data_IF_288534633758
#
_entry.id   IF_288534633758
#
_cell.length_a   1.000
_cell.length_b   1.000
_cell.length_c   1.000
_cell.angle_alpha   90.00
_cell.angle_beta   90.00
_cell.angle_gamma   90.00
#
_symmetry.space_group_name_H-M   'P 1'
#
loop_
_entity.id
_entity.type
_entity.pdbx_description
1 polymer ?
#
# COMPACT_ATOMS: atom_id res chain seq x y z
N UNK A 1 -7.61 1.06 -26.66
CA UNK A 1 -7.35 0.36 -25.59
C UNK A 1 -8.06 0.99 -23.95
N UNK A 2 -9.33 0.11 -23.51
CA UNK A 2 -10.01 0.68 -22.56
C UNK A 2 -9.12 0.64 -21.41
N UNK A 3 -9.19 1.54 -20.83
CA UNK A 3 -8.46 1.46 -19.31
C UNK A 3 -9.65 1.51 -18.51
N UNK A 4 -9.42 0.19 -18.26
CA UNK A 4 -10.85 0.17 -16.94
C UNK A 4 -9.96 0.55 -15.76
N UNK A 5 -10.36 1.16 -14.95
CA UNK A 5 -10.53 1.92 -13.41
C UNK A 5 -11.03 0.14 -12.80
N UNK A 6 -10.30 -0.43 -12.12
CA UNK A 6 -10.41 -1.42 -11.24
C UNK A 6 -10.71 -0.90 -10.01
N UNK A 7 -12.15 -0.99 -9.87
CA UNK A 7 -12.39 -0.89 -7.91
C UNK A 7 -11.95 -2.23 -7.28
N UNK A 8 -10.43 -2.27 -6.47
CA UNK A 8 -10.13 -2.83 -5.54
C UNK A 8 -11.27 -2.96 -4.31
N UNK A 9 -12.11 -3.87 -3.97
CA UNK A 9 -12.45 -4.36 -2.47
C UNK A 9 -11.57 -4.95 -2.00
N UNK A 10 -10.64 -4.26 -0.76
CA UNK A 10 -9.43 -4.57 0.00
C UNK A 10 -9.92 -4.69 0.85
N UNK A 11 -10.11 -6.27 1.47
CA UNK A 11 -10.05 -6.90 3.08
C UNK A 11 -8.62 -6.94 3.71
N UNK A 12 -8.94 -5.60 4.51
CA UNK A 12 -7.64 -5.25 5.28
C UNK A 12 -7.53 -6.33 7.06
N UNK A 13 -7.63 -7.41 7.06
CA UNK A 13 -7.20 -7.90 8.15
C UNK A 13 -5.57 -8.02 8.94
N UNK A 14 -5.98 -6.77 9.97
CA UNK A 14 -5.03 -6.33 10.72
C UNK A 14 -4.71 -7.73 12.23
N UNK A 15 -3.59 -8.70 11.81
CA UNK A 15 -3.50 -9.19 13.04
C UNK A 15 -3.05 -8.44 14.21
N UNK A 16 -3.62 -7.84 15.03
CA UNK A 16 -2.93 -7.67 16.56
C UNK A 16 -3.17 -8.36 17.39
N UNK A 17 -1.82 -9.00 17.40
CA UNK A 17 -1.97 -9.69 19.15
C UNK A 17 -2.15 -9.40 20.26
N UNK A 18 -3.03 -8.73 20.66
CA UNK A 18 -3.50 -8.10 21.70
C UNK A 18 -3.02 -8.83 23.18
N UNK A 19 -2.17 -8.54 23.71
CA UNK A 19 -2.25 -9.05 25.30
C UNK A 19 -3.69 -8.73 25.93
N UNK A 20 -4.28 -9.88 26.36
CA UNK A 20 -5.30 -9.42 27.28
C UNK A 20 -5.13 -8.94 28.23
N UNK A 21 -5.60 -7.37 28.56
CA UNK A 21 -5.88 -6.40 28.96
C UNK A 21 -6.01 -4.88 28.71
N UNK A 22 -6.72 -5.26 27.81
CA UNK A 22 -6.82 -3.14 27.36
C UNK A 22 -7.73 -2.90 27.21
N UNK A 23 -8.36 -1.98 28.00
CA UNK A 23 -9.34 -1.65 27.84
C UNK A 23 -10.41 -1.08 26.30
N UNK A 24 -11.49 -1.31 26.17
CA UNK A 24 -12.35 -1.05 25.03
C UNK A 24 -11.72 0.31 24.55
N UNK A 25 -11.32 1.21 25.04
CA UNK A 25 -10.85 2.63 24.90
C UNK A 25 -9.51 2.30 24.30
N UNK A 26 -8.53 1.84 24.57
CA UNK A 26 -7.28 1.12 24.05
C UNK A 26 -7.28 0.58 22.90
N UNK A 27 -8.10 -0.21 22.58
CA UNK A 27 -8.60 -1.15 21.55
C UNK A 27 -8.81 -0.29 20.29
N UNK A 28 -9.76 0.74 20.70
CA UNK A 28 -10.49 1.75 19.38
C UNK A 28 -9.50 2.60 19.00
N UNK A 29 -8.25 3.03 19.98
CA UNK A 29 -7.31 3.90 19.80
C UNK A 29 -6.11 2.99 18.98
N UNK A 30 -6.28 2.02 19.45
CA UNK A 30 -4.87 0.96 18.41
C UNK A 30 -5.49 0.93 17.42
N UNK A 31 -6.92 0.56 16.68
CA UNK A 31 -7.34 0.48 15.94
C UNK A 31 -7.77 1.51 15.01
N UNK A 32 -7.36 2.65 15.52
CA UNK A 32 -7.20 4.06 14.77
C UNK A 32 -5.66 4.34 14.27
N UNK A 33 -4.76 4.01 15.15
CA UNK A 33 -3.36 4.43 14.91
C UNK A 33 -3.06 2.98 13.42
N UNK A 34 -3.51 2.31 13.34
CA UNK A 34 -3.23 1.23 12.73
C UNK A 34 -4.49 1.76 11.40
N UNK A 35 -4.87 2.31 11.16
CA UNK A 35 -5.72 3.18 9.99
C UNK A 35 -5.01 4.11 9.33
N UNK A 36 -3.88 4.25 10.06
CA UNK A 36 -2.88 5.39 9.98
C UNK A 36 -1.53 5.11 8.99
N UNK A 37 -1.39 4.89 7.76
CA UNK A 37 0.17 4.94 7.04
C UNK A 37 1.28 5.49 7.60
N UNK A 38 0.85 6.49 8.25
CA UNK A 38 2.37 6.63 8.70
C UNK A 38 2.43 7.23 10.46
N UNK A 39 1.14 6.56 11.19
CA UNK A 39 1.84 6.12 12.49
C UNK A 39 2.77 5.93 12.85
N UNK A 40 3.18 6.18 14.30
CA UNK A 40 4.24 6.25 15.33
C UNK A 40 3.97 4.91 15.97
N UNK A 41 3.83 3.63 14.91
CA UNK A 41 3.44 2.23 15.57
C UNK A 41 4.43 1.13 14.67
N UNK A 42 4.58 0.53 15.60
CA UNK A 42 5.29 -0.72 14.48
C UNK A 42 4.07 -1.82 14.32
N UNK A 43 3.89 -1.75 12.58
CA UNK A 43 2.74 -2.68 12.19
C UNK A 43 2.99 -3.59 11.00
N UNK A 44 2.53 -5.15 10.99
CA UNK A 44 2.77 -5.73 9.50
C UNK A 44 1.68 -5.65 8.70
N UNK A 45 1.12 -5.02 8.13
CA UNK A 45 -0.64 -5.08 7.89
C UNK A 45 -0.38 -6.31 6.56
N UNK A 46 -1.20 -7.19 6.14
CA UNK A 46 -1.44 -8.30 5.47
C UNK A 46 -2.90 -8.05 4.44
N UNK A 47 -2.58 -7.27 3.18
CA UNK A 47 -3.96 -6.98 2.63
C UNK A 47 -3.95 -8.04 1.25
N UNK A 48 -5.04 -8.61 1.55
CA UNK A 48 -5.34 -9.35 0.35
C UNK A 48 -6.23 -9.22 -0.91
N UNK A 49 -5.61 -9.06 -2.34
CA UNK A 49 -6.60 -8.98 -3.04
C UNK A 49 -6.86 -10.07 -4.48
N UNK A 50 -7.81 -9.62 -4.78
CA UNK A 50 -8.72 -10.78 -5.83
C UNK A 50 -8.64 -10.06 -7.07
N UNK A 51 -7.99 -10.23 -8.14
CA UNK A 51 -8.23 -8.98 -9.50
C UNK A 51 -8.59 -10.48 -10.12
N UNK A 52 -9.72 -9.83 -11.32
CA UNK A 52 -10.36 -10.75 -12.35
C UNK A 52 -10.40 -10.50 -13.60
N UNK A 53 -11.07 -10.92 -14.39
CA UNK A 53 -10.82 -10.53 -16.22
C UNK A 53 -9.80 -10.26 -16.42
N UNK A 54 -8.60 -10.98 -16.42
CA UNK A 54 -7.55 -11.46 -16.95
C UNK A 54 -7.58 -12.25 -18.21
N UNK A 55 -6.16 -12.14 -18.69
CA UNK A 55 -6.34 -13.30 -19.99
C UNK A 55 -7.10 -12.75 -21.38
N UNK A 56 -6.88 -13.92 -22.41
CA UNK A 56 -7.63 -13.77 -23.93
C UNK A 56 -8.93 -13.17 -24.03
N UNK A 57 -9.79 -14.15 -22.65
CA UNK A 57 -11.01 -14.26 -22.72
C UNK A 57 -11.51 -14.17 -21.42
N UNK A 58 -11.15 -13.04 -20.46
CA UNK A 58 -11.51 -12.78 -19.22
C UNK A 58 -11.71 -13.64 -18.18
N UNK A 59 -11.05 -14.63 -18.17
CA UNK A 59 -11.29 -15.73 -17.28
C UNK A 59 -10.04 -15.92 -16.54
N UNK A 60 -9.36 -15.28 -16.94
CA UNK A 60 -7.65 -15.31 -15.48
C UNK A 60 -8.26 -14.26 -14.64
N UNK A 61 -7.63 -14.93 -13.69
CA UNK A 61 -6.95 -13.86 -12.34
C UNK A 61 -6.04 -13.87 -11.38
N UNK A 62 -5.94 -13.09 -10.29
CA UNK A 62 -4.44 -13.11 -9.56
C UNK A 62 -5.11 -12.43 -8.17
N UNK A 63 -4.49 -13.26 -7.71
CA UNK A 63 -4.63 -12.90 -5.83
C UNK A 63 -2.75 -12.32 -5.57
N UNK A 64 -2.55 -11.50 -4.84
CA UNK A 64 -2.27 -11.08 -4.20
C UNK A 64 -2.16 -10.63 -2.97
N UNK A 65 -1.04 -11.52 -1.99
CA UNK A 65 -1.28 -10.63 -1.15
C UNK A 65 -0.18 -9.97 -0.69
N UNK A 66 -0.33 -8.30 0.06
CA UNK A 66 0.78 -7.72 0.10
C UNK A 66 1.29 -7.55 1.40
N UNK A 67 2.70 -8.08 1.99
CA UNK A 67 3.15 -8.41 3.34
C UNK A 67 3.54 -6.58 3.77
N UNK A 68 2.79 -5.51 4.29
CA UNK A 68 3.21 -4.52 4.03
C UNK A 68 3.94 -3.70 5.91
N UNK A 69 4.99 -4.10 6.40
CA UNK A 69 5.77 -3.76 7.64
C UNK A 69 5.90 -1.88 7.26
N UNK A 70 5.35 -1.83 8.45
CA UNK A 70 5.50 -0.04 8.56
C UNK A 70 6.56 0.11 9.96
N UNK A 71 7.68 0.46 9.71
CA UNK A 71 8.63 0.96 11.08
C UNK A 71 8.44 2.04 10.98
N UNK A 72 8.25 2.88 12.16
CA UNK A 72 8.79 4.41 12.22
C UNK A 72 9.84 4.41 13.24
N UNK A 73 10.40 5.21 13.10
CA UNK A 73 12.37 5.81 13.19
C UNK A 73 11.92 7.11 13.71
N UNK A 74 12.36 7.46 15.58
CA UNK A 74 12.20 9.07 15.96
C UNK A 74 13.08 9.57 15.05
N UNK A 75 13.02 10.66 14.69
CA UNK A 75 14.09 11.85 14.32
C UNK A 75 13.90 13.23 14.86
N UNK A 76 14.65 12.98 15.99
CA UNK A 76 14.89 13.98 16.90
C UNK A 76 13.36 14.42 17.65
N UNK A 77 12.91 15.25 18.58
CA UNK A 77 11.76 15.97 18.78
C UNK A 77 10.95 15.50 18.12
N UNK A 78 10.61 16.07 17.06
CA UNK A 78 9.39 16.71 16.34
C UNK A 78 8.81 15.93 14.93
N UNK A 79 10.06 14.83 14.68
CA UNK A 79 9.75 14.23 13.52
C UNK A 79 9.88 12.72 13.91
N UNK A 80 9.29 11.70 12.56
CA UNK A 80 9.50 10.60 12.33
C UNK A 80 9.57 10.28 11.04
N UNK A 81 10.86 9.48 10.74
CA UNK A 81 11.25 8.67 9.39
C UNK A 81 10.40 7.39 9.30
N UNK A 82 9.89 7.05 8.46
CA UNK A 82 8.54 5.90 7.97
C UNK A 82 8.63 4.88 7.24
N UNK A 83 9.33 4.12 7.90
CA UNK A 83 9.86 3.25 6.41
C UNK A 83 8.64 2.20 5.99
N UNK A 84 7.95 2.13 5.37
CA UNK A 84 6.76 0.98 4.56
C UNK A 84 7.46 0.33 3.51
N UNK A 85 7.38 -0.80 3.95
CA UNK A 85 7.22 -1.59 2.47
C UNK A 85 6.47 -2.55 1.78
N UNK A 86 6.48 -2.56 1.00
CA UNK A 86 5.03 -3.53 0.25
C UNK A 86 6.08 -4.26 -0.65
N UNK A 87 5.65 -5.76 -0.16
CA UNK A 87 6.03 -7.15 -0.29
C UNK A 87 5.07 -7.62 -1.24
N UNK A 88 4.86 -7.99 -2.67
CA UNK A 88 3.80 -8.63 -3.16
C UNK A 88 4.11 -10.24 -3.06
N UNK A 89 3.05 -10.62 -2.67
CA UNK A 89 2.96 -12.40 -3.00
C UNK A 89 1.70 -13.01 -3.82
N UNK A 90 2.71 -12.97 -5.10
CA UNK A 90 1.46 -12.96 -6.45
C UNK A 90 0.94 -14.68 -6.63
N UNK A 91 0.18 -15.28 -7.10
CA UNK A 91 -0.28 -16.38 -7.66
C UNK A 91 -1.55 -15.68 -8.86
N UNK A 92 -1.27 -16.20 -10.20
CA UNK A 92 -1.91 -15.85 -11.05
C UNK A 92 -2.19 -17.09 -11.75
N UNK A 93 -4.01 -16.94 -12.62
CA UNK A 93 -4.11 -18.14 -13.23
C UNK A 93 -4.44 -17.73 -14.67
N UNK A 94 -3.90 -18.48 -15.71
CA UNK A 94 -4.76 -17.85 -16.74
C UNK A 94 -4.48 -16.33 -17.40
N UNK A 95 -3.53 -15.34 -16.41
CA UNK A 95 -3.34 -13.95 -16.69
C UNK A 95 -2.72 -14.33 -18.56
N UNK A 96 -1.37 -15.17 -18.47
CA UNK A 96 -1.02 -15.37 -19.65
C UNK A 96 -1.76 -16.96 -20.00
N UNK A 97 -2.20 -16.87 -21.71
CA UNK A 97 -2.93 -18.20 -21.92
C UNK A 97 -2.10 -19.07 -21.51
N UNK A 98 -2.95 -19.98 -20.83
CA UNK A 98 -2.75 -21.26 -20.29
C UNK A 98 -1.01 -21.80 -19.10
N UNK A 99 -1.01 -20.56 -18.67
CA UNK A 99 0.06 -20.73 -18.02
C UNK A 99 -0.72 -20.07 -16.13
N UNK A 100 0.21 -21.02 -15.14
CA UNK A 100 -0.20 -20.79 -13.70
C UNK A 100 1.55 -20.31 -13.53
N UNK A 101 1.15 -18.80 -12.49
CA UNK A 101 2.33 -18.37 -12.31
C UNK A 101 2.33 -17.85 -10.56
N UNK A 102 3.32 -18.41 -9.63
CA UNK A 102 3.55 -17.68 -8.39
C UNK A 102 4.99 -17.30 -8.04
N UNK A 103 4.69 -16.57 -7.42
CA UNK A 103 5.80 -15.78 -6.97
C UNK A 103 6.38 -14.58 -5.84
N UNK A 104 7.54 -13.82 -5.79
CA UNK A 104 7.26 -12.47 -5.42
C UNK A 104 7.31 -11.71 -6.43
N UNK A 105 7.02 -10.65 -6.62
CA UNK A 105 6.30 -9.21 -7.37
C UNK A 105 7.52 -8.31 -6.46
N UNK A 106 8.05 -7.15 -7.59
CA UNK A 106 8.86 -6.20 -7.25
C UNK A 106 8.22 -5.44 -5.82
N UNK A 107 9.29 -5.00 -4.99
CA UNK A 107 8.91 -4.69 -3.89
C UNK A 107 9.43 -3.36 -3.98
N UNK A 108 8.13 -2.20 -3.47
CA UNK A 108 8.27 -0.72 -3.10
C UNK A 108 8.42 -0.34 -1.59
N UNK A 109 9.47 0.45 -1.88
CA UNK A 109 9.94 0.92 -0.28
C UNK A 109 9.61 2.24 -0.44
N UNK A 110 8.57 2.83 0.59
CA UNK A 110 8.92 4.20 1.04
C UNK A 110 9.18 4.12 2.17
N UNK A 111 9.43 5.75 1.82
CA UNK A 111 10.41 6.78 3.42
C UNK A 111 9.45 7.77 3.52
N UNK A 112 8.59 8.03 4.89
CA UNK A 112 7.97 9.00 4.82
C UNK A 112 8.84 10.05 6.01
N UNK A 113 8.79 10.98 5.84
CA UNK A 113 9.02 12.04 6.93
C UNK A 113 7.80 13.10 7.33
N UNK A 114 7.50 12.76 8.23
CA UNK A 114 6.10 12.91 9.37
C UNK A 114 6.25 13.53 10.45
N UNK A 115 5.42 14.79 10.67
CA UNK A 115 5.23 15.40 11.73
C UNK A 115 4.58 14.47 13.15
N UNK A 116 5.49 14.50 14.25
CA UNK A 116 4.80 13.83 15.43
C UNK A 116 3.83 14.22 15.75
N UNK A 117 3.25 15.61 15.56
CA UNK A 117 2.07 16.09 16.03
C UNK A 117 1.35 16.95 14.57
N UNK A 118 -0.01 16.50 14.88
CA UNK A 118 -0.86 16.51 13.47
C UNK A 118 -0.88 18.38 13.64
N UNK A 119 -0.85 18.51 12.22
CA UNK A 119 -0.65 20.05 11.77
C UNK A 119 -2.19 20.29 12.34
N UNK A 120 -2.27 21.87 12.51
CA UNK A 120 -3.95 22.95 12.45
C UNK A 120 -4.91 22.31 11.55
N UNK A 121 -5.47 21.59 12.58
CA UNK A 121 -7.16 21.11 11.84
C UNK A 121 -7.23 19.74 11.90
N UNK A 122 -6.27 19.33 12.14
CA UNK A 122 -5.61 17.80 12.94
C UNK A 122 -5.17 16.78 11.35
N UNK A 123 -4.73 17.55 10.47
CA UNK A 123 -4.36 17.07 9.60
C UNK A 123 -2.68 16.15 9.89
N UNK A 124 -2.84 15.10 9.40
CA UNK A 124 -1.53 14.59 9.90
C UNK A 124 -1.05 14.00 8.42
N UNK A 125 0.19 13.88 7.74
CA UNK A 125 0.74 14.05 6.56
C UNK A 125 2.16 13.49 6.80
N UNK A 126 2.52 12.90 5.76
CA UNK A 126 4.15 12.28 5.53
C UNK A 126 4.57 12.72 3.95
N UNK A 127 5.31 13.14 3.59
CA UNK A 127 6.27 13.14 2.05
C UNK A 127 7.87 12.50 2.27
N UNK A 128 8.02 12.24 1.28
CA UNK A 128 9.54 11.55 0.97
C UNK A 128 9.81 10.49 -0.59
N UNK A 129 11.00 9.99 -0.46
CA UNK A 129 11.02 8.93 -1.74
C UNK A 129 10.12 7.57 -1.20
N UNK A 130 10.06 7.06 -2.59
CA UNK A 130 9.69 5.79 -2.95
C UNK A 130 10.57 5.17 -4.09
N UNK A 131 10.83 3.91 -3.91
CA UNK A 131 11.66 3.21 -4.65
C UNK A 131 10.88 1.88 -4.93
N UNK A 132 11.03 1.76 -6.40
CA UNK A 132 11.17 0.28 -7.15
C UNK A 132 12.03 -0.72 -6.82
N UNK A 133 11.92 -2.03 -6.47
CA UNK A 133 13.26 -2.87 -6.60
C UNK A 133 12.46 -3.78 -6.86
N UNK A 134 13.55 -4.51 -8.23
CA UNK A 134 13.20 -5.31 -8.75
C UNK A 134 13.21 -7.02 -8.07
N UNK A 135 12.44 -7.21 -6.83
CA UNK A 135 12.86 -8.50 -6.66
C UNK A 135 11.78 -9.50 -6.74
N UNK A 136 11.22 -9.23 -8.01
CA UNK A 136 10.32 -10.24 -8.15
C UNK A 136 11.02 -12.11 -8.37
N UNK A 137 10.23 -12.74 -8.83
CA UNK A 137 11.07 -14.07 -8.54
C UNK A 137 10.57 -14.92 -10.16
N UNK A 138 9.72 -14.02 -10.85
CA UNK A 138 9.75 -14.60 -12.09
C UNK A 138 9.80 -13.31 -12.81
N UNK A 139 10.34 -13.50 -14.40
CA UNK A 139 9.72 -12.43 -15.44
C UNK A 139 8.71 -11.79 -15.80
N UNK A 140 7.34 -12.53 -15.29
CA UNK A 140 5.99 -12.14 -15.77
C UNK A 140 5.51 -11.34 -14.19
N UNK A 141 6.35 -11.51 -12.95
CA UNK A 141 6.13 -11.06 -11.94
C UNK A 141 6.31 -9.93 -11.80
N UNK A 142 7.94 -9.44 -12.61
CA UNK A 142 8.24 -8.36 -12.57
C UNK A 142 8.72 -7.50 -13.12
N UNK A 143 8.74 -6.14 -13.06
CA UNK A 143 9.26 -5.14 -14.36
C UNK A 143 10.71 -5.04 -14.58
N UNK A 144 11.80 -6.06 -13.66
CA UNK A 144 12.28 -5.70 -14.16
C UNK A 144 13.49 -4.44 -13.94
N UNK A 145 12.68 -3.75 -13.30
CA UNK A 145 13.27 -1.97 -13.10
C UNK A 145 13.79 -1.62 -11.81
N UNK A 146 14.35 -0.87 -11.73
CA UNK A 146 15.10 0.05 -10.37
C UNK A 146 14.10 0.87 -10.78
N UNK A 147 13.14 1.61 -10.13
CA UNK A 147 12.76 2.96 -10.07
C UNK A 147 12.32 3.68 -8.75
N UNK A 148 12.74 5.31 -9.01
CA UNK A 148 12.55 5.68 -7.74
C UNK A 148 11.31 7.15 -8.55
N UNK A 149 10.75 7.94 -6.98
CA UNK A 149 10.32 9.19 -7.24
C UNK A 149 9.40 9.32 -5.78
N UNK A 150 8.86 10.68 -5.85
CA UNK A 150 7.71 11.01 -4.66
C UNK A 150 7.53 10.37 -4.47
N UNK A 151 6.64 10.44 -3.23
CA UNK A 151 5.39 9.53 -2.38
C UNK A 151 5.06 10.43 -1.36
N UNK A 152 3.92 10.92 -0.86
CA UNK A 152 2.95 12.07 0.01
C UNK A 152 1.75 10.76 0.58
N UNK A 153 1.59 11.24 1.52
CA UNK A 153 0.47 10.71 2.78
C UNK A 153 -0.42 12.01 3.31
N UNK A 154 -1.44 12.25 3.35
CA UNK A 154 -2.29 12.91 3.65
C UNK A 154 -3.80 12.74 4.81
N UNK A 155 -3.84 12.53 5.63
CA UNK A 155 -5.05 12.10 5.90
C UNK A 155 -4.89 12.98 7.73
N UNK A 156 -6.46 12.90 7.86
CA UNK A 156 -7.70 13.58 8.79
C UNK A 156 -7.96 12.07 9.69
N UNK A 157 -8.10 12.53 10.88
CA UNK A 157 -8.92 11.45 11.91
C UNK A 157 -9.98 12.24 12.42
N UNK A 158 -11.04 12.14 12.65
CA UNK A 158 -12.77 12.92 13.21
C UNK A 158 -13.61 11.44 13.59
N UNK A 159 -13.27 12.05 14.88
CA UNK A 159 -14.14 10.65 15.84
C UNK A 159 -13.56 9.70 15.14
N UNK A 160 -14.63 8.46 14.87
CA UNK A 160 -14.34 7.81 14.66
C UNK A 160 -14.38 6.99 13.31
N UNK A 161 -14.14 8.34 12.92
CA UNK A 161 -13.75 8.14 10.89
C UNK A 161 -11.78 8.68 10.40
N UNK A 162 -11.35 7.75 9.71
CA UNK A 162 -10.15 8.08 9.50
C UNK A 162 -10.03 8.32 7.83
N UNK A 163 -10.39 9.75 7.48
CA UNK A 163 -10.50 9.91 5.80
C UNK A 163 -8.45 10.30 5.07
N UNK A 164 -8.24 10.07 4.28
CA UNK A 164 -6.88 10.65 3.86
C UNK A 164 -6.68 9.82 2.31
N UNK A 165 -5.66 10.40 1.50
CA UNK A 165 -5.03 9.86 0.31
C UNK A 165 -3.51 9.87 0.34
N UNK A 166 -3.43 8.88 -0.24
CA UNK A 166 -1.68 8.16 -0.57
C UNK A 166 -1.38 8.56 -2.21
N UNK A 167 -0.75 8.73 -2.21
CA UNK A 167 0.07 8.72 -4.28
C UNK A 167 1.22 8.94 -3.60
N UNK A 168 1.86 8.73 -4.93
CA UNK A 168 3.30 8.35 -5.52
C UNK A 168 3.29 8.71 -7.00
N UNK A 169 4.55 9.00 -7.08
CA UNK A 169 4.94 8.82 -9.04
C UNK A 169 6.40 7.66 -9.10
N UNK A 170 6.52 6.58 -9.44
CA UNK A 170 8.27 6.31 -9.72
C UNK A 170 8.02 6.26 -11.50
N UNK A 171 9.15 6.63 -11.46
CA UNK A 171 10.18 6.64 -12.98
C UNK A 171 11.30 5.52 -12.74
N UNK A 172 11.43 4.50 -13.30
CA UNK A 172 12.87 3.88 -13.98
C UNK A 172 14.04 4.53 -14.25
N UNK A 173 14.82 4.14 -13.95
CA UNK A 173 16.31 4.71 -14.04
C UNK A 173 17.38 3.79 -14.70
N UNK A 174 17.31 2.51 -14.07
CA UNK A 174 18.04 1.21 -14.23
C UNK A 174 17.01 -0.31 -14.09
N UNK A 175 17.82 -1.07 -14.62
CA UNK A 175 17.11 -2.44 -14.95
C UNK A 175 17.06 -2.81 -16.58
N UNK A 176 16.74 -4.53 -16.72
CA UNK A 176 16.61 -4.76 -18.02
C UNK A 176 16.21 -3.75 -19.03
N UNK A 177 17.23 -3.86 -20.23
CA UNK A 177 16.84 -2.67 -21.70
C UNK A 177 15.86 -3.50 -22.40
N UNK A 178 15.63 -4.80 -22.55
CA UNK A 178 14.27 -5.65 -22.95
C UNK A 178 13.38 -5.31 -22.73
N UNK A 179 13.25 -4.43 -21.28
CA UNK A 179 11.47 -4.42 -20.54
C UNK A 179 11.36 -3.00 -20.51
N UNK A 180 9.66 -2.74 -20.55
CA UNK A 180 9.35 -1.33 -21.26
C UNK A 180 10.20 -0.56 -19.63
N UNK A 181 10.01 0.76 -19.81
CA UNK A 181 10.39 1.70 -18.80
C UNK A 181 9.18 2.20 -18.19
N UNK A 182 9.19 2.35 -16.95
CA UNK A 182 8.44 2.51 -15.96
C UNK A 182 8.18 3.87 -15.80
N UNK A 183 7.23 4.35 -15.59
CA UNK A 183 6.36 5.77 -15.64
C UNK A 183 5.36 5.66 -14.96
N UNK A 184 5.22 5.45 -13.74
CA UNK A 184 3.15 5.48 -13.20
C UNK A 184 3.39 6.47 -11.92
N UNK A 185 1.45 7.22 -12.23
CA UNK A 185 1.27 7.23 -10.98
C UNK A 185 0.35 6.89 -9.86
N UNK A 186 0.99 5.99 -9.00
CA UNK A 186 -0.19 5.41 -7.64
C UNK A 186 -0.72 6.72 -7.12
N UNK A 187 -2.29 6.40 -7.00
CA UNK A 187 -3.00 7.43 -6.15
C UNK A 187 -4.16 6.64 -5.23
N UNK A 188 -4.37 6.61 -4.36
CA UNK A 188 -5.24 5.48 -3.22
C UNK A 188 -5.53 6.21 -2.30
N UNK A 189 -6.74 7.06 -2.65
CA UNK A 189 -7.93 7.49 -1.67
C UNK A 189 -8.17 6.79 -0.64
N UNK A 190 -8.74 6.69 0.54
CA UNK A 190 -9.62 6.22 1.26
C UNK A 190 -10.18 6.69 2.85
N UNK A 191 -11.24 5.88 3.19
CA UNK A 191 -12.31 6.44 4.43
C UNK A 191 -12.18 5.18 4.81
N UNK A 192 -11.71 5.25 5.90
CA UNK A 192 -12.34 4.41 7.46
C UNK A 192 -12.93 4.37 8.64
N UNK A 193 -13.93 3.55 9.01
CA UNK A 193 -14.68 4.00 9.97
C UNK A 193 -14.39 2.75 11.21
N UNK A 194 -13.47 3.24 12.36
CA UNK A 194 -12.99 2.63 13.61
C UNK A 194 -14.59 2.44 14.61
N UNK A 195 -15.12 1.48 14.63
CA UNK A 195 -15.79 0.77 15.57
C UNK A 195 -15.33 1.07 17.21
N UNK A 196 -16.22 1.13 18.14
CA UNK A 196 -15.98 1.02 19.65
C UNK A 196 -15.25 -0.10 20.09
N UNK A 197 -15.79 -1.31 18.87
CA UNK A 197 -14.73 -3.15 19.47
C UNK A 197 -13.96 -2.96 18.57
N UNK A 198 -12.91 -2.00 17.93
CA UNK A 198 -11.97 -1.84 17.54
C UNK A 198 -11.99 -2.55 15.75
N UNK A 199 -13.02 -2.64 15.37
CA UNK A 199 -13.17 -3.49 14.15
C UNK A 199 -13.52 -2.57 12.97
N UNK A 200 -12.45 -2.13 11.99
CA UNK A 200 -12.12 -1.09 11.19
C UNK A 200 -13.28 -1.66 10.16
N UNK A 201 -14.07 -0.43 8.59
CA UNK A 201 -14.70 -0.90 7.78
C UNK A 201 -13.59 0.31 7.14
N UNK A 202 -12.62 -0.43 5.73
CA UNK A 202 -11.89 0.44 4.87
C UNK A 202 -13.03 -0.01 3.77
N UNK A 203 -12.87 1.96 2.89
CA UNK A 203 -13.37 1.93 1.74
C UNK A 203 -12.17 2.55 0.80
N UNK A 204 -11.28 1.61 0.15
CA UNK A 204 -10.10 2.95 -0.66
C UNK A 204 -11.05 1.93 -2.49
N UNK A 205 -9.86 3.65 -3.11
CA UNK A 205 -9.69 3.06 -3.95
C UNK A 205 -8.33 2.81 -4.48
N UNK A 206 -7.94 2.28 -5.47
CA UNK A 206 -6.59 2.18 -5.92
C UNK A 206 -6.44 2.59 -7.49
N UNK A 207 -5.43 3.20 -7.95
CA UNK A 207 -5.74 3.78 -9.28
C UNK A 207 -4.00 3.66 -9.59
N UNK A 208 -3.23 3.29 -10.56
CA UNK A 208 -2.24 3.38 -11.60
C UNK A 208 -2.71 4.16 -12.84
N UNK A 209 -2.27 4.89 -12.71
CA UNK A 209 -1.74 5.14 -14.27
C UNK A 209 -0.41 5.59 -15.02
N UNK A 210 -0.56 4.51 -15.79
CA UNK A 210 0.75 4.47 -16.92
C UNK A 210 0.97 5.43 -18.15
N UNK A 211 2.34 6.42 -17.78
CA UNK A 211 2.48 6.97 -18.95
C UNK A 211 3.20 7.15 -19.77
N UNK A 212 3.60 5.65 -20.22
CA UNK A 212 4.35 4.76 -21.25
C UNK A 212 3.38 4.13 -21.92
N UNK A 213 2.16 4.01 -21.93
CA UNK A 213 1.42 3.45 -22.90
C UNK A 213 -0.27 3.27 -22.67
#
# INVERSE_FOLDING_TARGET
>A
MRRGALALLSLIAAAATAQETASGSDAEALAKQLANPVASLISVPFQNNWDFGYGRDDDGWRYTLNVQPVIPFSIGKNWNLISRTILPILYQDDVLPGTDESGLGDTVQSLFLSPKEPWPFGLVWGVGPVALLPTGTREVLSAEKWGAGPTLVALKQAGPWTAGVLANHIWSFAGDGDRDDVSTTFLQPFLNYTTKKATGFVLNTESTYDWQG
#
